data_IF_619750228924
#
_entry.id   IF_619750228924
#
_cell.length_a   1.000
_cell.length_b   1.000
_cell.length_c   1.000
_cell.angle_alpha   90.00
_cell.angle_beta   90.00
_cell.angle_gamma   90.00
#
_symmetry.space_group_name_H-M   'P 1'
#
loop_
_entity.id
_entity.type
_entity.pdbx_description
1 polymer ?
#
# COMPACT_ATOMS: atom_id res chain seq x y z
N UNK A 1 -40.86 25.16 -9.86
CA UNK A 1 -41.06 23.92 -9.42
C UNK A 1 -40.62 23.73 -8.08
N UNK A 2 -41.36 23.26 -7.53
CA UNK A 2 -40.47 22.95 -6.02
C UNK A 2 -39.11 22.01 -6.61
N UNK A 3 -38.14 22.12 -6.06
CA UNK A 3 -36.55 21.57 -5.26
C UNK A 3 -37.28 20.45 -4.78
N UNK A 4 -37.03 19.03 -5.06
CA UNK A 4 -37.10 17.45 -4.57
C UNK A 4 -35.49 17.54 -3.52
N UNK A 5 -35.73 17.99 -2.35
CA UNK A 5 -34.76 17.34 -1.65
C UNK A 5 -34.40 15.88 -1.66
N UNK A 6 -33.50 15.75 -2.52
CA UNK A 6 -33.12 14.66 -2.26
C UNK A 6 -32.66 14.15 -0.71
N UNK A 7 -33.00 13.12 0.28
CA UNK A 7 -32.98 12.91 1.37
C UNK A 7 -31.78 12.15 1.26
N UNK A 8 -30.52 13.04 1.65
CA UNK A 8 -29.46 12.49 1.63
C UNK A 8 -29.65 11.26 2.89
N UNK A 9 -29.32 10.02 2.60
CA UNK A 9 -29.15 9.09 3.80
C UNK A 9 -27.71 9.22 4.64
N UNK A 10 -28.25 10.22 5.64
CA UNK A 10 -27.15 10.93 6.97
C UNK A 10 -27.49 9.49 7.96
N UNK A 11 -26.57 8.96 7.93
CA UNK A 11 -26.09 8.03 9.01
C UNK A 11 -25.68 8.42 10.34
N UNK A 12 -25.97 9.03 11.91
CA UNK A 12 -25.46 9.47 12.66
C UNK A 12 -24.39 8.41 13.31
N UNK A 13 -23.67 9.05 13.63
CA UNK A 13 -22.76 8.23 14.21
C UNK A 13 -21.96 9.17 15.41
N UNK A 14 -21.77 8.16 16.60
CA UNK A 14 -21.29 8.40 17.34
C UNK A 14 -19.93 8.97 17.72
N UNK A 15 -19.53 10.36 18.20
CA UNK A 15 -18.14 10.77 17.87
C UNK A 15 -16.80 9.73 18.10
N UNK A 16 -17.21 9.11 20.19
CA UNK A 16 -16.84 8.31 20.80
C UNK A 16 -16.20 7.10 20.00
N UNK A 17 -17.61 6.58 19.70
CA UNK A 17 -17.41 5.14 19.15
C UNK A 17 -16.56 5.10 17.69
N UNK A 18 -16.98 6.00 17.21
CA UNK A 18 -16.29 6.40 15.47
C UNK A 18 -14.44 6.39 15.81
N UNK A 19 -14.45 7.81 16.13
CA UNK A 19 -12.82 7.51 16.93
C UNK A 19 -11.92 6.41 17.15
N UNK A 20 -12.48 5.27 18.51
CA UNK A 20 -12.32 4.36 18.80
C UNK A 20 -11.93 3.18 17.48
N UNK A 21 -12.89 3.18 17.16
CA UNK A 21 -12.75 2.32 15.75
C UNK A 21 -11.95 2.61 14.74
N UNK A 22 -12.19 3.80 14.50
CA UNK A 22 -11.17 4.08 12.97
C UNK A 22 -9.19 4.35 13.77
N UNK A 23 -9.36 4.70 14.90
CA UNK A 23 -7.95 4.23 15.66
C UNK A 23 -7.39 3.16 15.65
N UNK A 24 -8.16 2.30 16.09
CA UNK A 24 -7.73 0.69 16.06
C UNK A 24 -7.77 0.11 14.75
N UNK A 25 -8.17 0.40 13.78
CA UNK A 25 -8.32 -0.10 12.35
C UNK A 25 -7.18 0.38 11.70
N UNK A 26 -6.70 1.83 11.79
CA UNK A 26 -5.39 1.91 11.38
C UNK A 26 -4.66 1.82 12.07
N UNK A 27 -4.29 1.42 13.58
CA UNK A 27 -3.38 1.22 13.90
C UNK A 27 -3.10 -0.49 14.11
N UNK A 28 -3.86 -1.32 13.44
CA UNK A 28 -4.11 -2.79 13.20
C UNK A 28 -3.27 -3.17 11.49
N UNK A 29 -4.04 -2.42 10.94
CA UNK A 29 -3.25 -1.94 9.45
C UNK A 29 -1.67 -1.23 8.98
N UNK A 30 -1.49 -0.86 10.30
CA UNK A 30 -0.31 -0.39 10.30
C UNK A 30 0.94 -1.33 11.30
N UNK A 31 0.59 -1.87 11.77
CA UNK A 31 0.96 -2.92 12.77
C UNK A 31 1.50 -4.16 11.62
N UNK A 32 0.37 -5.02 11.25
CA UNK A 32 0.42 -6.33 10.16
C UNK A 32 1.18 -5.83 8.99
N UNK A 33 0.38 -4.83 8.36
CA UNK A 33 0.77 -4.24 6.89
C UNK A 33 1.45 -3.65 6.20
N UNK A 34 2.51 -2.56 7.64
CA UNK A 34 3.48 -1.71 7.20
C UNK A 34 4.62 -2.01 8.07
N UNK A 35 4.30 -2.10 9.64
CA UNK A 35 5.50 -1.58 10.31
C UNK A 35 6.47 -2.87 10.08
N UNK A 36 6.25 -4.06 10.91
CA UNK A 36 6.52 -5.16 11.33
C UNK A 36 6.75 -6.12 10.02
N UNK A 37 7.81 -6.54 10.01
CA UNK A 37 8.17 -8.04 9.33
C UNK A 37 7.57 -9.11 9.05
N UNK A 38 7.29 -10.17 8.82
CA UNK A 38 6.21 -11.62 8.77
C UNK A 38 7.95 -12.34 9.05
N UNK A 39 7.94 -12.89 10.32
CA UNK A 39 8.52 -14.32 10.61
C UNK A 39 9.26 -15.11 9.46
N UNK A 40 8.36 -15.31 8.74
CA UNK A 40 8.64 -16.98 8.28
C UNK A 40 10.07 -16.38 6.76
N UNK A 41 9.91 -14.58 6.51
CA UNK A 41 10.50 -14.29 5.63
C UNK A 41 11.50 -13.35 5.91
N UNK A 42 11.37 -12.93 6.89
CA UNK A 42 11.85 -11.40 7.32
C UNK A 42 11.24 -9.80 6.51
N UNK A 43 10.59 -10.25 5.72
CA UNK A 43 10.08 -9.12 4.61
C UNK A 43 9.06 -8.03 4.99
N UNK A 44 9.06 -6.96 5.00
CA UNK A 44 8.06 -5.75 4.95
C UNK A 44 7.28 -6.70 3.54
N UNK A 45 6.15 -5.89 3.60
CA UNK A 45 4.94 -6.08 2.65
C UNK A 45 5.88 -5.72 1.16
N UNK A 46 6.06 -3.99 1.61
CA UNK A 46 6.75 -2.89 0.54
C UNK A 46 8.21 -4.36 -0.58
N UNK A 47 8.94 -4.52 0.78
CA UNK A 47 10.00 -5.48 -0.16
C UNK A 47 9.78 -6.67 -0.77
N UNK A 48 8.88 -7.44 -0.55
CA UNK A 48 8.12 -8.72 -1.07
C UNK A 48 7.73 -8.11 -2.61
N UNK A 49 6.90 -7.14 -2.43
CA UNK A 49 6.12 -6.64 -3.65
C UNK A 49 7.17 -6.30 -4.61
N UNK A 50 8.05 -5.47 -4.24
CA UNK A 50 9.34 -4.86 -4.82
C UNK A 50 10.31 -6.35 -5.54
N UNK A 51 10.35 -7.01 -4.84
CA UNK A 51 11.21 -8.09 -5.51
C UNK A 51 10.63 -9.38 -6.69
N UNK A 52 8.78 -9.25 -6.10
CA UNK A 52 8.31 -9.95 -7.07
C UNK A 52 7.78 -9.02 -8.12
N UNK A 53 8.04 -7.76 -8.30
CA UNK A 53 8.16 -7.28 -9.20
C UNK A 53 9.14 -7.12 -9.82
N UNK A 54 10.45 -6.95 -9.28
CA UNK A 54 11.56 -6.92 -10.04
C UNK A 54 11.98 -8.65 -10.98
N UNK A 55 11.25 -9.88 -10.37
CA UNK A 55 11.48 -11.14 -10.70
C UNK A 55 9.99 -11.39 -12.50
N UNK A 56 8.81 -10.28 -12.51
CA UNK A 56 7.92 -10.86 -12.91
C UNK A 56 9.03 -9.82 -14.11
N UNK A 57 9.15 -8.37 -14.24
CA UNK A 57 10.04 -7.84 -15.16
C UNK A 57 11.25 -8.83 -15.79
N UNK A 58 11.37 -9.89 -15.37
CA UNK A 58 12.80 -10.77 -15.52
C UNK A 58 14.19 -9.62 -15.24
N UNK A 59 14.04 -9.13 -14.15
CA UNK A 59 15.46 -8.81 -14.21
C UNK A 59 16.40 -9.55 -12.71
N UNK A 60 16.75 -10.51 -13.63
CA UNK A 60 17.69 -11.49 -12.94
C UNK A 60 18.80 -11.13 -13.29
N UNK A 61 19.94 -11.74 -12.21
CA UNK A 61 21.16 -11.32 -12.28
C UNK A 61 22.09 -11.43 -13.54
N UNK A 62 22.04 -12.59 -14.60
CA UNK A 62 21.88 -13.08 -15.50
C UNK A 62 21.69 -11.81 -17.20
N UNK A 63 20.88 -11.06 -16.54
CA UNK A 63 20.58 -9.63 -17.46
C UNK A 63 21.17 -8.43 -17.19
N UNK A 64 20.66 -7.56 -18.79
CA UNK A 64 21.17 -6.06 -18.19
C UNK A 64 20.25 -5.29 -17.00
N UNK A 65 20.63 -4.43 -16.75
CA UNK A 65 20.28 -3.59 -15.61
C UNK A 65 18.94 -3.04 -16.06
N UNK A 66 17.93 -2.88 -15.44
CA UNK A 66 16.68 -2.27 -15.95
C UNK A 66 16.48 -0.06 -14.89
N UNK A 67 16.14 0.60 -15.40
CA UNK A 67 16.01 1.54 -15.05
C UNK A 67 15.33 1.71 -13.82
N UNK A 68 15.46 1.75 -12.13
CA UNK A 68 14.93 2.09 -11.82
C UNK A 68 13.33 2.74 -11.40
N UNK A 69 13.26 3.49 -12.33
CA UNK A 69 11.81 4.23 -12.62
C UNK A 69 10.54 3.25 -13.44
N UNK A 70 11.00 2.42 -14.19
CA UNK A 70 10.68 1.17 -14.81
C UNK A 70 10.33 0.75 -13.53
N UNK A 71 10.77 -0.49 -12.71
CA UNK A 71 10.61 -1.25 -11.31
C UNK A 71 9.49 -0.48 -10.47
N UNK A 72 9.85 0.82 -10.09
CA UNK A 72 8.85 1.63 -9.12
C UNK A 72 7.84 1.62 -9.73
N UNK A 73 7.26 2.00 -11.31
CA UNK A 73 6.34 1.84 -12.06
C UNK A 73 5.38 0.74 -12.35
N UNK A 74 6.12 -0.86 -12.84
CA UNK A 74 5.56 -1.80 -12.16
C UNK A 74 4.93 -2.23 -11.05
N UNK A 75 6.14 -2.06 -10.10
CA UNK A 75 5.45 -2.41 -8.52
C UNK A 75 4.04 -1.50 -7.96
N UNK A 76 4.00 0.10 -8.55
CA UNK A 76 2.94 0.91 -7.90
C UNK A 76 1.65 0.43 -8.67
N UNK A 77 2.14 -0.01 -10.34
CA UNK A 77 0.89 -0.21 -11.05
C UNK A 77 -0.29 -1.66 -10.84
N UNK A 78 0.61 -2.77 -10.42
CA UNK A 78 0.33 -3.55 -10.31
C UNK A 78 0.18 -3.83 -8.50
N UNK A 79 1.14 -4.05 -7.54
CA UNK A 79 1.30 -4.70 -5.81
C UNK A 79 1.45 -3.85 -5.11
N UNK A 80 1.72 -2.37 -5.50
CA UNK A 80 1.82 -1.18 -4.34
C UNK A 80 0.99 -0.18 -4.74
N UNK A 81 -0.44 -0.03 -4.25
CA UNK A 81 -1.12 1.43 -4.21
C UNK A 81 -1.24 2.53 -3.33
N UNK A 82 0.54 2.94 -3.34
CA UNK A 82 0.58 3.83 -2.94
C UNK A 82 1.55 4.42 -3.57
N UNK A 83 2.63 6.18 -2.91
CA UNK A 83 3.66 7.06 -3.59
C UNK A 83 4.75 6.04 -4.21
N UNK A 84 5.30 6.56 -5.08
CA UNK A 84 6.46 5.85 -5.76
C UNK A 84 7.50 5.90 -4.63
N UNK A 85 7.66 6.76 -3.73
CA UNK A 85 8.37 7.27 -2.74
C UNK A 85 9.23 5.82 -2.04
N UNK A 86 8.08 5.73 -1.52
CA UNK A 86 8.41 4.12 -0.64
C UNK A 86 9.20 2.93 -1.49
N UNK A 87 8.42 3.03 -2.40
CA UNK A 87 9.25 1.83 -3.38
C UNK A 87 10.41 2.01 -3.75
N UNK A 88 11.01 3.25 -4.27
CA UNK A 88 11.89 3.44 -4.43
C UNK A 88 13.09 3.59 -3.35
N UNK A 89 12.10 4.25 -1.92
CA UNK A 89 13.05 4.25 -1.02
C UNK A 89 13.91 2.67 -0.72
N UNK A 90 12.62 1.83 -0.80
CA UNK A 90 12.72 0.54 -0.67
C UNK A 90 13.93 -0.38 -1.51
N UNK A 91 14.32 0.26 -2.26
CA UNK A 91 15.05 -0.22 -3.26
C UNK A 91 16.63 0.62 -3.23
N UNK A 92 16.52 1.15 -2.92
CA UNK A 92 17.86 2.01 -2.14
C UNK A 92 18.39 1.62 -1.09
N UNK A 93 17.89 1.35 -0.14
CA UNK A 93 18.30 1.34 1.34
C UNK A 93 18.97 -0.75 1.38
#
# INVERSE_FOLDING_TARGET
>A
MPEEFIEENIVDRDIVTEMSESYLNYSMSVIVSRALPDVRDGLKPVHRRVLYGTADLGASWNRGHKKCARIVGEVMGKYHPHGDSSVYDSLVR
#
